data_IF_853565379273
#
_entry.id   IF_853565379273
#
_cell.length_a   1.000
_cell.length_b   1.000
_cell.length_c   1.000
_cell.angle_alpha   90.00
_cell.angle_beta   90.00
_cell.angle_gamma   90.00
#
_symmetry.space_group_name_H-M   'P 1'
#
loop_
_entity.id
_entity.type
_entity.pdbx_description
1 polymer ?
#
# COMPACT_ATOMS: atom_id res chain seq x y z
N UNK A 1 11.73 6.23 3.52
CA UNK A 1 12.15 6.58 1.62
C UNK A 1 10.68 7.38 1.47
N UNK A 2 11.23 8.64 0.61
CA UNK A 2 9.80 9.28 -0.11
C UNK A 2 10.55 9.98 -0.92
N UNK A 3 9.90 9.36 -2.58
CA UNK A 3 10.97 9.94 -3.91
C UNK A 3 9.63 11.37 -3.88
N UNK A 4 10.54 12.32 -4.09
CA UNK A 4 9.90 13.62 -4.84
C UNK A 4 10.80 13.90 -6.14
N UNK A 5 9.31 14.49 -6.84
CA UNK A 5 10.13 15.42 -8.37
C UNK A 5 9.82 16.92 -8.54
N UNK A 6 10.85 17.47 -9.05
CA UNK A 6 10.41 18.14 -9.74
C UNK A 6 10.93 18.33 -10.76
N UNK A 7 9.91 19.43 -11.78
CA UNK A 7 10.34 19.14 -13.15
C UNK A 7 11.02 17.61 -13.71
N UNK A 8 12.36 17.80 -14.09
CA UNK A 8 13.05 16.55 -14.36
C UNK A 8 14.19 16.21 -13.24
N UNK A 9 13.65 16.50 -12.18
CA UNK A 9 14.80 16.19 -11.30
C UNK A 9 13.88 15.50 -10.34
N UNK A 10 14.47 14.18 -9.89
CA UNK A 10 14.18 13.35 -8.89
C UNK A 10 14.76 13.34 -7.90
N UNK A 11 14.42 13.55 -6.67
CA UNK A 11 14.84 13.20 -5.34
C UNK A 11 14.22 12.18 -4.26
N UNK A 12 15.30 11.47 -3.15
CA UNK A 12 14.87 10.22 -2.95
C UNK A 12 15.38 10.58 -1.47
N UNK A 13 14.49 10.63 -0.18
CA UNK A 13 14.68 10.81 1.42
C UNK A 13 14.44 10.04 1.77
N UNK A 14 14.59 9.80 3.14
CA UNK A 14 14.59 8.98 3.63
C UNK A 14 13.81 9.38 5.11
N UNK A 15 13.86 10.31 5.69
CA UNK A 15 12.96 11.44 6.39
C UNK A 15 12.02 12.32 6.23
N UNK A 16 11.13 12.05 6.79
CA UNK A 16 9.92 12.79 7.03
C UNK A 16 10.67 14.72 6.91
N UNK A 17 11.29 14.87 7.84
CA UNK A 17 11.77 16.50 7.76
C UNK A 17 11.96 17.20 6.45
N UNK A 18 13.66 15.99 5.73
CA UNK A 18 13.45 16.09 3.93
C UNK A 18 12.62 16.18 3.43
N UNK A 19 11.61 15.52 3.58
CA UNK A 19 10.38 15.70 2.67
C UNK A 19 9.62 16.58 2.80
N UNK A 20 9.26 17.24 3.98
CA UNK A 20 8.56 18.37 3.75
C UNK A 20 9.54 19.44 3.56
N UNK A 21 10.42 19.57 3.86
CA UNK A 21 11.57 20.91 3.08
C UNK A 21 11.32 21.14 1.58
N UNK A 22 11.44 19.54 1.21
CA UNK A 22 11.34 19.22 -0.31
C UNK A 22 10.04 19.72 -0.83
N UNK A 23 9.02 19.79 -0.33
CA UNK A 23 7.91 20.23 -0.61
C UNK A 23 7.41 21.65 -0.48
N UNK A 24 8.63 22.00 0.63
CA UNK A 24 8.14 23.64 0.58
C UNK A 24 9.33 24.37 -0.33
N UNK A 25 9.96 23.51 -1.39
CA UNK A 25 10.82 23.85 -2.38
C UNK A 25 10.44 24.03 -3.40
N UNK A 26 8.93 23.34 -3.62
CA UNK A 26 7.84 23.01 -4.79
C UNK A 26 8.57 21.55 -5.63
N UNK A 27 8.54 21.01 -4.96
CA UNK A 27 8.77 19.26 -5.56
C UNK A 27 7.28 18.99 -4.82
N UNK A 28 6.93 17.97 -5.97
CA UNK A 28 5.96 17.37 -5.34
C UNK A 28 6.49 15.68 -4.98
N UNK A 29 5.98 15.33 -4.23
CA UNK A 29 5.45 13.81 -3.65
C UNK A 29 4.67 12.93 -4.51
N UNK A 30 5.52 11.82 -4.92
CA UNK A 30 5.40 10.90 -6.00
C UNK A 30 5.11 9.55 -5.89
N UNK A 31 5.90 9.51 -4.88
CA UNK A 31 5.98 8.23 -3.88
C UNK A 31 6.23 7.79 -2.32
N UNK A 32 5.49 7.39 -1.44
CA UNK A 32 6.00 7.12 -0.17
C UNK A 32 6.40 5.52 -0.47
N UNK A 33 7.29 4.99 1.13
CA UNK A 33 7.20 3.50 1.29
C UNK A 33 5.82 2.95 1.57
N UNK A 34 5.19 4.01 2.33
CA UNK A 34 3.85 3.39 2.77
C UNK A 34 3.09 3.07 1.31
N UNK A 35 3.64 3.67 0.29
CA UNK A 35 2.72 3.49 -1.21
C UNK A 35 3.13 2.26 -1.64
N UNK A 36 4.19 2.26 -1.50
CA UNK A 36 5.17 0.70 -1.90
C UNK A 36 4.53 -0.49 -1.02
N UNK A 37 4.35 -0.62 0.18
CA UNK A 37 4.19 -1.43 1.13
C UNK A 37 2.69 -1.67 0.90
N UNK A 38 1.72 -0.37 0.99
CA UNK A 38 0.28 -0.83 0.79
C UNK A 38 -0.08 -0.69 -0.67
N UNK A 39 0.54 -0.51 -1.45
CA UNK A 39 0.31 -1.19 -3.05
C UNK A 39 0.83 -2.72 -2.99
N UNK A 40 1.97 -3.16 -2.35
CA UNK A 40 2.12 -4.56 -2.52
C UNK A 40 1.35 -5.64 -1.68
N UNK A 41 0.89 -5.03 -0.55
CA UNK A 41 -0.11 -5.69 0.21
C UNK A 41 -1.67 -5.78 -0.55
N UNK A 42 -2.09 -4.44 -0.88
CA UNK A 42 -3.51 -4.46 -2.04
C UNK A 42 -3.19 -5.15 -3.37
N UNK A 43 -1.62 -5.20 -3.80
CA UNK A 43 -1.69 -6.04 -4.92
C UNK A 43 -1.86 -7.47 -4.25
N UNK A 44 -0.98 -8.23 -3.77
CA UNK A 44 -0.75 -8.79 -3.36
C UNK A 44 -2.00 -9.68 -3.54
N UNK A 45 -3.40 -9.02 -2.82
CA UNK A 45 -4.55 -9.74 -2.67
C UNK A 45 -5.42 -9.61 -3.67
N UNK A 46 -4.87 -8.16 -4.35
CA UNK A 46 -5.99 -8.02 -6.31
C UNK A 46 -5.26 -9.21 -7.07
N UNK A 47 -4.06 -9.54 -7.40
CA UNK A 47 -3.36 -10.46 -8.03
C UNK A 47 -3.56 -11.89 -7.60
N UNK A 48 -4.01 -12.10 -6.32
CA UNK A 48 -4.50 -13.67 -6.00
C UNK A 48 -6.23 -13.58 -6.71
N UNK A 49 -5.91 -14.94 -7.39
CA UNK A 49 -7.35 -15.20 -7.49
C UNK A 49 -8.72 -15.47 -6.89
N UNK A 50 -9.63 -15.29 -6.86
CA UNK A 50 -10.47 -14.69 -5.97
C UNK A 50 -10.60 -16.59 -5.24
N UNK A 51 -10.66 -17.48 -5.68
CA UNK A 51 -10.31 -18.79 -4.68
C UNK A 51 -9.54 -18.60 -3.70
N UNK A 52 -8.19 -18.37 -4.37
CA UNK A 52 -6.98 -18.21 -3.56
C UNK A 52 -7.09 -17.53 -2.53
N UNK A 53 -7.78 -16.04 -2.44
CA UNK A 53 -8.15 -15.30 -1.82
C UNK A 53 -9.29 -15.82 -0.08
N UNK A 54 -10.14 -16.70 -0.42
CA UNK A 54 -11.04 -17.44 0.26
C UNK A 54 -10.03 -17.99 0.74
N UNK A 55 -9.30 -19.18 0.08
CA UNK A 55 -8.73 -20.18 1.07
C UNK A 55 -7.84 -19.49 2.28
N UNK A 56 -6.96 -18.39 1.79
CA UNK A 56 -6.55 -17.90 2.33
C UNK A 56 -6.84 -17.26 3.75
N UNK A 57 -7.94 -15.91 3.50
CA UNK A 57 -9.22 -15.44 4.07
C UNK A 57 -9.73 -16.98 5.40
N UNK A 58 -10.17 -17.63 5.33
CA UNK A 58 -10.27 -19.14 5.81
C UNK A 58 -9.51 -19.79 6.65
N UNK A 59 -7.68 -19.59 6.06
CA UNK A 59 -6.96 -20.53 6.88
C UNK A 59 -6.24 -19.33 7.62
N UNK A 60 -6.65 -17.94 7.53
CA UNK A 60 -6.92 -16.86 8.88
C UNK A 60 -7.93 -16.43 9.52
N UNK A 61 -8.92 -17.39 9.27
CA UNK A 61 -9.93 -17.39 10.41
C UNK A 61 -10.95 -16.17 9.85
N UNK A 62 -10.90 -15.65 8.53
CA UNK A 62 -11.99 -14.17 8.55
C UNK A 62 -13.06 -15.57 7.39
N UNK A 63 -14.27 -14.83 7.82
CA UNK A 63 -15.44 -15.24 7.44
C UNK A 63 -15.69 -14.99 6.37
N UNK A 64 -15.78 -15.71 4.98
CA UNK A 64 -15.90 -15.56 3.34
C UNK A 64 -17.31 -15.65 2.83
N UNK A 65 -17.94 -16.67 3.97
CA UNK A 65 -19.72 -16.76 3.23
C UNK A 65 -19.96 -15.85 2.84
N UNK A 66 -20.14 -14.21 2.95
CA UNK A 66 -20.86 -13.26 2.98
C UNK A 66 -20.52 -12.34 2.70
N UNK A 67 -19.31 -12.02 2.88
CA UNK A 67 -18.66 -10.81 2.32
C UNK A 67 -18.04 -11.02 0.98
N UNK A 68 -17.69 -9.24 0.12
CA UNK A 68 -17.17 -9.17 -0.74
C UNK A 68 -15.82 -9.29 -1.04
N UNK A 69 -15.04 -9.45 -2.23
CA UNK A 69 -13.75 -9.52 -2.44
C UNK A 69 -13.08 -7.72 -1.62
N UNK A 70 -13.55 -7.03 -1.69
CA UNK A 70 -13.07 -5.51 -0.83
C UNK A 70 -12.98 -6.06 0.39
N UNK A 71 -14.26 -6.56 1.05
CA UNK A 71 -14.33 -6.34 2.47
C UNK A 71 -12.99 -7.66 3.15
N UNK A 72 -13.13 -8.34 2.44
CA UNK A 72 -11.91 -9.83 2.88
C UNK A 72 -10.89 -9.50 2.64
N UNK A 73 -10.44 -8.42 2.21
CA UNK A 73 -8.98 -7.58 1.53
C UNK A 73 -8.54 -6.78 2.67
N UNK A 74 -9.49 -5.76 2.87
CA UNK A 74 -9.58 -5.29 3.83
C UNK A 74 -9.48 -5.75 5.44
N UNK A 75 -9.77 -7.02 5.96
CA UNK A 75 -9.82 -7.78 7.26
C UNK A 75 -8.66 -8.60 6.96
N UNK A 76 -8.12 -9.03 5.96
CA UNK A 76 -6.91 -9.98 6.02
C UNK A 76 -5.42 -8.41 6.34
N UNK A 77 -5.82 -7.25 5.38
CA UNK A 77 -5.15 -6.10 5.97
C UNK A 77 -4.70 -6.41 7.35
N UNK A 78 -6.00 -6.03 7.84
CA UNK A 78 -5.44 -5.45 9.29
C UNK A 78 -5.17 -6.66 10.21
N UNK A 79 -5.25 -7.55 9.66
CA UNK A 79 -4.67 -9.12 10.13
C UNK A 79 -3.37 -8.70 10.08
N UNK A 80 -2.52 -8.76 9.19
CA UNK A 80 -0.92 -8.72 8.88
C UNK A 80 -0.63 -7.21 9.03
N UNK A 81 -1.20 -6.35 9.32
CA UNK A 81 -0.49 -4.91 9.58
C UNK A 81 -0.90 -4.53 11.08
#
# INVERSE_FOLDING_TARGET
MFVLQKLNVVKIVDTAAKRDELIHQGFALVQTLDDKNNAVVENKYEKMGWQELRRYAMSKGVDVAEKKKAEIIAELQKLEG
#
